data_IF_464516926923
#
_entry.id   IF_464516926923
#
_cell.length_a   1.000
_cell.length_b   1.000
_cell.length_c   1.000
_cell.angle_alpha   90.00
_cell.angle_beta   90.00
_cell.angle_gamma   90.00
#
_symmetry.space_group_name_H-M   'P 1'
#
loop_
_entity.id
_entity.type
_entity.pdbx_description
1 polymer ?
#
# COMPACT_ATOMS: atom_id res chain seq x y z
N UNK A 1 -7.25 20.35 13.43
CA UNK A 1 -7.02 19.39 13.86
C UNK A 1 -7.76 18.30 12.71
N UNK A 2 -7.50 17.15 12.35
CA UNK A 2 -7.96 16.03 11.35
C UNK A 2 -8.55 15.28 12.32
N UNK A 3 -9.71 14.81 11.86
CA UNK A 3 -10.50 13.82 12.36
C UNK A 3 -9.68 12.49 12.78
N UNK A 4 -9.03 11.86 11.96
CA UNK A 4 -7.75 10.71 11.73
C UNK A 4 -7.03 11.02 13.28
N UNK A 5 -6.56 12.29 13.73
CA UNK A 5 -6.00 12.91 15.02
C UNK A 5 -6.61 12.31 16.46
N UNK A 6 -7.40 12.28 15.88
CA UNK A 6 -8.92 11.51 17.30
C UNK A 6 -8.49 10.25 17.37
N UNK A 7 -8.54 9.32 16.11
CA UNK A 7 -8.61 8.26 15.94
C UNK A 7 -6.78 7.34 16.46
N UNK A 8 -6.47 8.33 16.07
CA UNK A 8 -5.04 7.25 16.50
C UNK A 8 -4.26 8.01 17.74
N UNK A 9 -4.31 9.29 18.29
CA UNK A 9 -3.64 9.97 18.96
C UNK A 9 -2.60 11.01 18.36
N UNK A 10 -1.35 10.77 18.75
CA UNK A 10 0.00 11.58 18.14
C UNK A 10 0.23 11.19 17.09
N UNK A 11 -0.17 12.16 15.77
CA UNK A 11 0.34 11.14 14.77
C UNK A 11 0.73 13.01 13.73
N UNK A 12 1.19 12.61 12.42
CA UNK A 12 1.37 13.83 11.47
C UNK A 12 1.13 13.15 10.42
N UNK A 13 0.06 13.90 10.34
CA UNK A 13 -1.01 13.96 9.29
C UNK A 13 -0.14 15.16 8.06
N UNK A 14 0.45 14.39 6.69
CA UNK A 14 0.76 15.37 5.59
C UNK A 14 -0.52 15.47 4.36
N UNK A 15 -0.97 16.25 4.23
CA UNK A 15 -1.62 16.65 3.02
C UNK A 15 -0.87 16.78 1.94
N UNK A 16 -1.74 15.50 1.09
CA UNK A 16 -0.62 15.36 -0.12
C UNK A 16 -1.54 17.11 -1.58
N UNK A 17 -1.37 16.84 -2.26
CA UNK A 17 -1.80 17.82 -3.32
C UNK A 17 -3.27 16.91 -4.30
N UNK A 18 -3.55 15.58 -3.79
CA UNK A 18 -4.49 14.58 -4.55
C UNK A 18 -5.58 15.06 -3.62
N UNK A 19 -6.62 15.69 -4.36
CA UNK A 19 -7.77 15.62 -2.87
C UNK A 19 -8.13 14.27 -2.43
N UNK A 20 -8.78 13.66 -1.17
CA UNK A 20 -9.17 12.87 -0.48
C UNK A 20 -7.64 11.99 -0.25
N UNK A 21 -6.69 12.37 -0.37
CA UNK A 21 -5.15 11.38 -0.10
C UNK A 21 -4.52 12.26 0.51
N UNK A 22 -4.23 11.79 2.43
CA UNK A 22 -3.36 11.80 2.82
C UNK A 22 -2.72 10.65 3.28
N UNK A 23 -1.16 11.03 3.50
CA UNK A 23 -0.15 10.28 4.34
C UNK A 23 0.10 10.26 5.70
N UNK A 24 -0.30 9.53 6.62
CA UNK A 24 -0.22 9.59 7.79
C UNK A 24 1.13 8.39 8.56
N UNK A 25 1.83 9.58 9.30
CA UNK A 25 3.35 9.07 10.20
C UNK A 25 2.63 8.75 11.59
N UNK A 26 2.57 7.59 11.94
CA UNK A 26 1.84 7.13 13.66
C UNK A 26 2.71 5.74 13.86
N UNK A 27 2.40 6.06 14.98
CA UNK A 27 2.97 4.35 15.61
C UNK A 27 2.07 3.24 14.81
N UNK A 28 2.58 1.48 15.36
CA UNK A 28 2.47 0.52 14.94
C UNK A 28 1.10 0.18 15.40
N UNK A 29 0.74 0.56 16.17
CA UNK A 29 -1.29 0.46 16.37
C UNK A 29 -2.24 1.56 15.74
N UNK A 30 -1.53 2.28 14.85
CA UNK A 30 -2.30 3.21 14.57
C UNK A 30 -3.61 2.28 13.38
N UNK A 31 -3.20 1.22 12.86
CA UNK A 31 -4.06 0.76 12.15
C UNK A 31 -5.19 0.00 12.73
N UNK A 32 -4.95 -0.64 13.91
CA UNK A 32 -6.50 -1.09 14.68
C UNK A 32 -7.22 -0.17 15.26
N UNK A 33 -6.52 1.39 15.72
CA UNK A 33 -6.93 2.10 16.29
C UNK A 33 -8.24 2.91 15.27
N UNK A 34 -7.53 2.86 14.36
CA UNK A 34 -8.41 3.62 12.98
C UNK A 34 -9.40 2.56 12.42
N UNK A 35 -8.66 1.14 12.57
CA UNK A 35 -9.85 -0.14 12.13
C UNK A 35 -11.30 0.21 12.76
N UNK A 36 -10.91 -0.11 14.39
CA UNK A 36 -12.12 0.31 15.44
C UNK A 36 -13.38 1.95 15.23
N UNK A 37 -12.26 2.83 14.71
CA UNK A 37 -12.82 4.46 14.82
C UNK A 37 -13.82 4.76 13.85
N UNK A 38 -15.07 4.47 14.75
CA UNK A 38 -16.56 5.31 13.61
C UNK A 38 -16.29 6.07 12.76
N UNK A 39 -16.30 6.70 11.44
CA UNK A 39 -16.12 7.38 10.71
C UNK A 39 -16.55 7.54 9.60
N UNK A 40 -16.94 8.41 9.09
CA UNK A 40 -17.66 8.79 7.51
C UNK A 40 -16.73 9.52 6.48
N UNK A 41 -15.78 9.90 7.30
CA UNK A 41 -14.68 10.58 6.06
C UNK A 41 -13.62 9.92 5.45
N UNK A 42 -13.20 8.70 6.34
CA UNK A 42 -12.11 7.54 5.78
C UNK A 42 -12.82 6.69 5.91
N UNK A 43 -12.56 6.29 4.08
CA UNK A 43 -12.84 4.97 3.59
C UNK A 43 -12.24 3.97 3.16
N UNK A 44 -10.95 4.08 3.04
CA UNK A 44 -9.75 2.93 3.16
C UNK A 44 -8.11 3.51 3.70
N UNK A 45 -8.00 2.71 4.08
CA UNK A 45 -6.61 3.03 4.91
C UNK A 45 -5.19 1.67 4.61
N UNK A 46 -4.23 2.08 4.46
CA UNK A 46 -3.22 1.29 3.61
C UNK A 46 -2.10 1.06 4.40
N UNK A 47 -1.66 0.36 5.31
CA UNK A 47 0.07 0.48 5.90
C UNK A 47 0.97 0.17 4.68
N UNK A 48 1.60 0.79 5.13
CA UNK A 48 3.09 0.53 4.32
C UNK A 48 4.49 0.29 5.19
N UNK A 49 4.69 -0.91 4.39
CA UNK A 49 6.39 -1.32 5.01
C UNK A 49 7.43 -0.47 4.88
N UNK A 50 7.16 0.43 3.87
CA UNK A 50 7.89 1.90 3.62
C UNK A 50 7.86 3.04 2.67
N UNK A 51 8.73 3.63 2.46
CA UNK A 51 8.18 4.54 1.41
C UNK A 51 9.43 5.17 0.74
N UNK A 52 9.82 5.01 -0.40
CA UNK A 52 11.03 5.61 -1.20
C UNK A 52 10.96 6.43 -1.99
N UNK A 53 12.42 7.02 -3.06
CA UNK A 53 11.76 8.10 -4.21
C UNK A 53 10.77 7.25 -4.96
N UNK A 54 9.82 8.04 -6.09
CA UNK A 54 9.10 7.01 -7.19
C UNK A 54 10.41 6.87 -8.03
N UNK A 55 10.91 6.19 -8.05
CA UNK A 55 12.16 5.42 -8.99
C UNK A 55 11.84 4.02 -8.88
N UNK A 56 11.60 3.52 -10.41
CA UNK A 56 11.73 1.89 -10.61
C UNK A 56 12.58 0.84 -10.47
N UNK A 57 13.58 1.62 -10.15
CA UNK A 57 15.08 0.68 -9.64
C UNK A 57 14.66 0.73 -8.45
N UNK A 58 14.88 1.34 -7.55
CA UNK A 58 14.42 1.58 -6.23
C UNK A 58 13.43 0.88 -5.62
N UNK A 59 12.25 1.08 -6.30
CA UNK A 59 10.72 0.30 -5.84
C UNK A 59 10.95 -1.10 -6.57
N UNK A 60 11.92 -1.78 -7.29
CA UNK A 60 11.82 -3.14 -7.42
C UNK A 60 13.21 -3.49 -6.35
N UNK A 61 13.95 -2.64 -6.28
CA UNK A 61 14.95 -3.27 -4.86
C UNK A 61 14.65 -3.39 -3.89
N UNK A 62 13.39 -2.36 -3.46
CA UNK A 62 12.84 -2.48 -2.20
C UNK A 62 12.04 -3.43 -1.93
N UNK A 63 10.87 -3.57 -3.07
CA UNK A 63 9.88 -4.51 -2.91
C UNK A 63 10.78 -6.10 -2.86
N UNK A 64 11.77 -6.37 -3.37
CA UNK A 64 12.49 -7.79 -3.52
C UNK A 64 13.17 -7.77 -1.86
N UNK A 65 13.62 -6.36 -1.40
CA UNK A 65 14.01 -7.03 0.31
C UNK A 65 12.82 -7.54 0.65
N UNK A 66 11.61 -6.84 0.38
CA UNK A 66 10.48 -6.87 1.71
C UNK A 66 9.83 -8.28 1.28
N UNK A 67 9.76 -8.70 -0.25
CA UNK A 67 9.62 -10.20 -0.42
C UNK A 67 10.19 -11.17 0.06
N UNK A 68 11.76 -10.88 0.40
CA UNK A 68 12.66 -12.09 1.06
C UNK A 68 12.08 -12.12 2.34
N UNK A 69 11.49 -11.24 3.42
CA UNK A 69 11.25 -10.65 4.34
C UNK A 69 10.00 -11.55 4.59
N UNK A 70 9.09 -11.31 3.49
CA UNK A 70 7.61 -11.60 3.75
C UNK A 70 6.77 -12.44 2.85
N UNK A 71 7.47 -13.00 2.16
CA UNK A 71 6.91 -13.97 1.46
C UNK A 71 7.22 -15.27 1.69
N UNK A 72 6.51 -16.39 1.80
CA UNK A 72 6.41 -17.44 2.11
C UNK A 72 6.83 -18.17 0.74
N UNK A 73 7.84 -19.49 0.18
CA UNK A 73 7.97 -20.11 -0.61
C UNK A 73 6.54 -20.71 -1.14
N UNK A 74 6.40 -20.64 -2.55
CA UNK A 74 4.90 -21.02 -3.00
C UNK A 74 4.24 -20.87 -2.87
N UNK A 75 4.13 -19.28 -2.38
CA UNK A 75 2.65 -18.11 -1.47
C UNK A 75 2.46 -17.70 -2.94
N UNK A 76 0.89 -17.67 -2.99
CA UNK A 76 0.58 -16.45 -3.89
C UNK A 76 0.42 -14.99 -4.18
N UNK A 77 1.40 -14.63 -5.40
CA UNK A 77 1.00 -13.29 -4.84
C UNK A 77 -0.19 -12.19 -6.31
N UNK A 78 -0.23 -11.39 -5.83
CA UNK A 78 -0.35 -10.00 -7.20
C UNK A 78 0.41 -9.06 -6.81
N UNK A 79 1.15 -8.08 -7.77
CA UNK A 79 1.89 -7.06 -7.77
C UNK A 79 -0.18 -5.89 -8.17
N UNK A 80 0.27 -5.21 -7.47
CA UNK A 80 -1.31 -3.85 -7.58
C UNK A 80 -0.13 -2.26 -7.32
N UNK A 81 -0.29 -1.79 -8.65
CA UNK A 81 -0.06 -0.58 -8.65
C UNK A 81 -0.80 0.34 -8.82
N UNK A 82 -1.10 1.97 -7.83
CA UNK A 82 -1.73 2.86 -8.14
C UNK A 82 -0.68 4.11 -8.49
N UNK A 83 -0.89 4.77 -9.28
CA UNK A 83 0.22 5.65 -9.62
C UNK A 83 -0.94 6.99 -9.29
N UNK A 84 -0.27 8.12 -9.30
CA UNK A 84 -0.89 9.60 -8.81
C UNK A 84 0.69 10.29 -9.39
N UNK A 85 0.72 10.65 -10.73
CA UNK A 85 1.93 11.06 -11.48
C UNK A 85 3.14 9.65 -11.53
N UNK A 86 4.17 10.00 -12.27
CA UNK A 86 4.82 8.98 -12.87
C UNK A 86 4.61 8.42 -14.81
N UNK A 87 5.97 8.28 -15.64
CA UNK A 87 5.90 8.11 -16.60
C UNK A 87 4.93 6.86 -17.08
N UNK A 88 5.08 5.66 -16.66
CA UNK A 88 5.19 4.32 -16.87
C UNK A 88 3.96 3.91 -16.16
N UNK A 89 3.47 2.73 -17.07
CA UNK A 89 2.00 2.35 -16.61
C UNK A 89 2.17 1.26 -15.55
N UNK A 90 0.64 1.28 -14.80
CA UNK A 90 0.94 0.46 -13.64
C UNK A 90 0.79 -0.71 -14.00
N UNK A 91 -0.11 -0.78 -15.17
CA UNK A 91 0.28 -2.36 -16.01
C UNK A 91 1.91 -2.68 -16.08
N UNK A 92 2.58 -1.41 -16.50
CA UNK A 92 4.16 -1.93 -16.85
C UNK A 92 4.78 -2.28 -15.49
N UNK A 93 5.06 -1.46 -14.62
CA UNK A 93 5.27 -1.66 -13.35
C UNK A 93 5.23 -3.03 -12.56
N UNK A 94 3.60 -3.12 -12.61
CA UNK A 94 3.09 -4.51 -11.82
C UNK A 94 3.34 -5.79 -12.88
N UNK A 95 4.10 -5.32 -14.04
CA UNK A 95 4.36 -6.92 -14.88
C UNK A 95 5.73 -7.05 -14.50
N UNK A 96 7.03 -5.82 -14.11
CA UNK A 96 8.20 -5.99 -14.38
C UNK A 96 8.95 -6.26 -13.06
N UNK A 97 8.02 -5.85 -11.77
CA UNK A 97 8.33 -6.05 -10.74
C UNK A 97 7.32 -7.83 -10.36
N UNK A 98 6.62 -8.26 -10.50
CA UNK A 98 6.11 -9.21 -10.46
C UNK A 98 6.93 -10.10 -11.37
N UNK A 99 7.30 -9.97 -12.53
CA UNK A 99 8.74 -10.69 -13.07
C UNK A 99 10.08 -10.93 -12.66
N UNK A 100 10.68 -9.84 -11.49
CA UNK A 100 11.53 -9.72 -11.00
C UNK A 100 11.54 -11.10 -9.56
N UNK A 101 10.11 -11.40 -8.85
CA UNK A 101 9.47 -11.92 -7.82
C UNK A 101 9.80 -13.37 -8.11
N UNK A 102 9.11 -13.34 -9.78
CA UNK A 102 9.01 -14.68 -10.06
C UNK A 102 10.51 -15.32 -10.15
N UNK A 103 11.21 -14.93 -10.82
CA UNK A 103 12.50 -15.01 -11.06
C UNK A 103 13.43 -15.20 -10.08
N UNK A 104 13.00 -14.62 -8.64
CA UNK A 104 14.34 -14.79 -7.67
C UNK A 104 13.77 -15.23 -6.89
N UNK A 105 12.37 -15.44 -6.64
CA UNK A 105 11.46 -16.06 -5.69
C UNK A 105 10.71 -17.27 -5.47
N UNK A 106 10.51 -17.81 -7.04
CA UNK A 106 9.86 -18.39 -7.76
C UNK A 106 8.68 -18.95 -7.56
N UNK A 107 7.95 -17.85 -6.28
CA UNK A 107 6.25 -17.69 -5.88
C UNK A 107 5.82 -17.46 -7.65
N UNK A 108 4.14 -18.20 -7.19
CA UNK A 108 3.77 -18.38 -8.18
C UNK A 108 2.41 -16.80 -7.90
N UNK A 109 1.95 -16.28 -9.34
CA UNK A 109 1.48 -15.20 -9.44
C UNK A 109 -0.51 -15.49 -9.74
N UNK A 110 -1.02 -15.07 -8.98
CA UNK A 110 -2.40 -15.49 -8.72
C UNK A 110 -2.92 -13.93 -8.92
N UNK A 111 -3.21 -13.37 -10.04
CA UNK A 111 -4.67 -12.08 -10.04
C UNK A 111 -5.67 -12.27 -9.63
N UNK A 112 -6.62 -13.52 -9.13
CA UNK A 112 -7.56 -13.22 -8.84
C UNK A 112 -8.05 -13.80 -7.30
N UNK A 113 -7.02 -14.28 -6.77
CA UNK A 113 -7.29 -14.96 -5.69
C UNK A 113 -5.71 -14.80 -5.02
N UNK A 114 -5.07 -13.81 -4.78
CA UNK A 114 -3.54 -13.80 -4.38
C UNK A 114 -3.66 -13.58 -2.77
N UNK A 115 -2.98 -14.69 -2.07
CA UNK A 115 -2.21 -14.89 -0.84
C UNK A 115 -1.88 -13.60 0.15
N UNK A 116 -1.25 -13.11 -0.89
CA UNK A 116 -0.53 -11.45 -0.76
C UNK A 116 -0.55 -10.67 -1.77
N UNK A 117 -0.61 -9.59 -1.50
CA UNK A 117 -0.49 -7.96 -2.87
C UNK A 117 0.60 -7.43 -1.95
N UNK A 118 1.14 -7.05 -2.86
CA UNK A 118 2.68 -6.30 -3.32
C UNK A 118 1.79 -4.91 -3.92
N UNK A 119 1.35 -4.32 -2.93
CA UNK A 119 0.90 -2.68 -3.39
C UNK A 119 1.83 -2.13 -3.57
N UNK A 120 1.85 -0.98 -4.18
CA UNK A 120 2.86 -0.01 -4.97
C UNK A 120 1.41 1.12 -5.25
N UNK A 121 2.08 2.39 -4.27
CA UNK A 121 0.81 3.59 -4.29
C UNK A 121 2.19 4.83 -4.29
N UNK A 122 1.96 5.37 -5.29
CA UNK A 122 2.80 5.97 -6.09
C UNK A 122 2.10 7.75 -5.64
N UNK A 123 3.26 8.34 -5.53
CA UNK A 123 2.47 9.18 -4.69
C UNK A 123 3.57 10.63 -5.55
N UNK A 124 3.34 11.32 -6.37
CA UNK A 124 3.91 12.62 -6.94
C UNK A 124 5.37 11.66 -6.90
N UNK A 125 6.69 12.01 -6.14
CA UNK A 125 8.17 11.51 -6.10
C UNK A 125 8.04 10.27 -5.40
N UNK A 126 7.21 10.00 -4.58
CA UNK A 126 7.41 9.03 -3.48
C UNK A 126 6.11 7.43 -3.96
N UNK A 127 7.25 6.64 -3.36
CA UNK A 127 6.55 5.21 -3.64
C UNK A 127 5.95 4.50 -2.22
N UNK A 128 5.28 4.64 -1.94
CA UNK A 128 4.30 3.37 -0.39
C UNK A 128 4.35 2.24 -0.98
N UNK A 129 5.25 1.44 -0.26
CA UNK A 129 5.56 -0.06 -0.36
C UNK A 129 4.83 -1.28 0.36
N UNK A 130 4.33 -1.85 0.22
CA UNK A 130 3.61 -3.17 1.25
C UNK A 130 3.98 -4.12 0.91
N UNK A 131 3.76 -4.89 1.35
CA UNK A 131 3.62 -6.70 0.95
C UNK A 131 2.54 -6.90 2.43
N UNK A 132 1.45 -7.07 1.91
CA UNK A 132 0.02 -7.38 3.05
C UNK A 132 -0.94 -8.92 2.42
N UNK A 133 -1.48 -9.15 3.40
CA UNK A 133 -2.85 -10.11 3.44
C UNK A 133 -3.88 -9.10 2.92
N UNK A 134 -4.91 -9.84 2.23
CA UNK A 134 -6.19 -9.17 1.57
C UNK A 134 -6.74 -8.41 2.43
N UNK A 135 -6.39 -9.10 3.95
CA UNK A 135 -7.58 -8.49 5.06
C UNK A 135 -7.07 -7.47 5.77
N UNK A 136 -5.53 -7.12 5.32
CA UNK A 136 -5.01 -6.23 6.17
C UNK A 136 -5.01 -4.82 5.54
N UNK A 137 -5.58 -4.75 4.43
CA UNK A 137 -6.20 -3.44 3.76
C UNK A 137 -7.72 -2.83 4.33
N UNK A 138 -7.69 -1.82 5.16
CA UNK A 138 -8.59 -1.63 5.93
C UNK A 138 -9.54 -0.76 4.57
N UNK A 139 -10.94 -1.15 4.56
CA UNK A 139 -12.08 -0.59 3.93
C UNK A 139 -13.19 -0.27 4.94
N UNK A 140 -13.42 1.03 4.89
CA UNK A 140 -14.96 1.55 5.79
C UNK A 140 -16.37 1.65 4.78
N UNK A 141 -16.89 1.12 5.03
CA UNK A 141 -17.90 1.69 4.44
C UNK A 141 -18.82 3.18 4.57
N UNK A 142 -18.86 3.85 3.38
CA UNK A 142 -18.92 5.28 3.40
C UNK A 142 -20.86 5.11 3.29
N UNK A 143 -21.05 5.67 3.95
CA UNK A 143 -22.98 6.16 3.90
C UNK A 143 -23.06 6.92 3.25
N UNK A 144 -23.49 6.92 1.94
CA UNK A 144 -23.90 7.79 1.03
C UNK A 144 -25.00 9.13 2.33
N UNK A 145 -24.58 9.86 2.69
CA UNK A 145 -25.80 10.69 3.38
C UNK A 145 -26.97 11.23 2.18
N UNK A 146 -27.47 10.75 2.08
CA UNK A 146 -29.00 11.24 1.17
C UNK A 146 -29.85 12.71 2.08
#
# INVERSE_FOLDING_TARGET
MWEIQWAVGECKVIKTRYKGLFLLEADEHALEKIKEYETTAIHRVIPFDTMVPADLSQITREVLTLAREKLTKGEKFAVRCKRRGFSDSSKEIERKIGASIVEEFKNPVDLDNPERIILIEIISKKAGIAILAPSDIVKKEVIDLI
#
